data_IF_083324284908
#
_entry.id   IF_083324284908
#
_cell.length_a   1.000
_cell.length_b   1.000
_cell.length_c   1.000
_cell.angle_alpha   90.00
_cell.angle_beta   90.00
_cell.angle_gamma   90.00
#
_symmetry.space_group_name_H-M   'P 1'
#
loop_
_entity.id
_entity.type
_entity.pdbx_description
1 polymer ?
#
# COMPACT_ATOMS: atom_id res chain seq x y z
N UNK A 1 7.73 -26.24 12.03
CA UNK A 1 6.87 -25.93 11.19
C UNK A 1 6.26 -24.69 11.17
N UNK A 2 5.94 -24.10 12.73
CA UNK A 2 5.28 -23.17 12.47
C UNK A 2 6.32 -21.56 12.88
N UNK A 3 7.69 -21.48 12.58
CA UNK A 3 8.59 -20.44 12.48
C UNK A 3 8.86 -19.29 10.98
N UNK A 4 8.66 -20.51 10.11
CA UNK A 4 8.65 -19.66 9.28
C UNK A 4 7.38 -19.11 8.00
N UNK A 5 6.34 -19.19 8.68
CA UNK A 5 4.85 -18.81 8.42
C UNK A 5 4.74 -17.35 8.91
N UNK A 6 5.26 -17.30 10.26
CA UNK A 6 5.50 -16.25 11.07
C UNK A 6 6.28 -15.15 10.26
N UNK A 7 7.37 -14.69 9.82
CA UNK A 7 8.04 -14.16 9.38
C UNK A 7 7.59 -13.79 8.11
N UNK A 8 7.10 -14.72 7.00
CA UNK A 8 6.30 -14.07 5.65
C UNK A 8 5.33 -13.49 6.01
N UNK A 9 4.45 -13.85 6.82
CA UNK A 9 3.60 -13.08 7.00
C UNK A 9 3.60 -11.77 7.70
N UNK A 10 4.14 -11.69 8.51
CA UNK A 10 4.80 -10.03 9.04
C UNK A 10 5.39 -9.13 7.65
N UNK A 11 6.27 -9.78 7.11
CA UNK A 11 6.75 -9.34 5.82
C UNK A 11 5.84 -8.72 4.84
N UNK A 12 4.98 -9.41 4.66
CA UNK A 12 3.47 -9.24 4.06
C UNK A 12 2.83 -8.09 4.46
N UNK A 13 2.49 -8.19 5.38
CA UNK A 13 1.78 -7.22 6.34
C UNK A 13 2.38 -5.95 6.51
N UNK A 14 3.89 -5.47 6.95
CA UNK A 14 4.56 -4.72 6.90
C UNK A 14 4.79 -4.16 4.97
N UNK A 15 4.75 -4.62 4.26
CA UNK A 15 4.86 -4.20 2.70
C UNK A 15 3.39 -4.21 2.47
N UNK A 16 2.54 -4.14 2.58
CA UNK A 16 1.14 -4.17 2.77
C UNK A 16 0.69 -2.41 3.58
N UNK A 17 1.39 -2.47 4.44
CA UNK A 17 1.12 -1.38 5.65
C UNK A 17 1.44 -0.30 4.84
N UNK A 18 3.11 -0.43 4.40
CA UNK A 18 3.87 0.63 3.63
C UNK A 18 3.36 1.46 2.63
N UNK A 19 2.39 1.00 1.72
CA UNK A 19 1.64 1.17 0.40
C UNK A 19 0.27 1.83 0.65
N UNK A 20 -0.09 1.09 1.49
CA UNK A 20 -1.62 1.95 2.08
C UNK A 20 -1.46 3.32 2.61
N UNK A 21 -0.24 3.39 3.67
CA UNK A 21 0.31 4.53 3.81
C UNK A 21 0.88 5.60 2.88
N UNK A 22 1.09 5.14 2.19
CA UNK A 22 2.20 6.01 0.91
C UNK A 22 0.92 6.45 -0.22
N UNK A 23 -0.53 5.54 -0.30
CA UNK A 23 -1.56 6.03 -1.28
C UNK A 23 -2.33 7.05 -0.35
N UNK A 24 -2.31 6.91 0.68
CA UNK A 24 -2.85 8.03 1.79
C UNK A 24 -2.37 9.01 1.78
N UNK A 25 -0.84 9.04 1.88
CA UNK A 25 0.10 10.01 2.09
C UNK A 25 0.27 11.27 0.50
N UNK A 26 -0.44 10.55 -0.84
CA UNK A 26 -0.43 11.19 -1.81
C UNK A 26 -1.85 11.84 -1.82
N UNK A 27 -2.79 11.37 -1.09
CA UNK A 27 -4.79 11.64 -1.61
C UNK A 27 -4.34 12.86 -0.26
N UNK A 28 -3.62 12.86 0.90
CA UNK A 28 -3.20 14.16 1.89
C UNK A 28 -2.54 14.78 1.46
N UNK A 29 -1.80 15.06 0.65
CA UNK A 29 -0.84 16.08 -0.34
C UNK A 29 -1.79 16.45 -1.16
N UNK A 30 -2.81 15.73 -1.79
CA UNK A 30 -3.78 16.59 -3.10
C UNK A 30 -4.84 17.07 -2.06
N UNK A 31 -5.25 16.73 -1.16
CA UNK A 31 -6.65 17.53 -0.33
C UNK A 31 -5.61 18.62 0.43
N UNK A 32 -4.24 18.55 0.73
CA UNK A 32 -3.77 20.19 1.42
C UNK A 32 -4.01 21.03 0.71
N UNK A 33 -3.16 20.65 -0.94
CA UNK A 33 -3.75 21.77 -1.52
C UNK A 33 -5.22 22.25 -2.18
N UNK A 34 -6.24 21.37 -1.87
CA UNK A 34 -7.69 21.75 -2.60
C UNK A 34 -8.22 22.25 -1.15
N UNK A 35 -7.94 21.92 0.12
CA UNK A 35 -9.10 22.39 1.24
C UNK A 35 -8.79 23.59 2.13
N UNK A 36 -9.88 24.49 2.43
CA UNK A 36 -9.16 25.36 3.62
C UNK A 36 -8.89 24.60 5.11
N UNK A 37 -7.86 25.84 5.36
CA UNK A 37 -7.49 24.97 6.72
C UNK A 37 -8.02 24.57 7.65
N UNK A 38 -9.39 25.01 7.98
CA UNK A 38 -10.70 24.11 9.16
C UNK A 38 -11.10 23.03 8.17
N UNK A 39 -11.19 22.86 7.45
CA UNK A 39 -11.58 21.52 6.74
C UNK A 39 -10.39 20.34 6.23
N UNK A 40 -9.28 20.89 6.41
CA UNK A 40 -8.00 19.86 6.04
C UNK A 40 -7.99 18.97 7.57
N UNK A 41 -8.35 19.61 8.98
CA UNK A 41 -8.61 18.90 10.35
C UNK A 41 -9.52 17.92 10.02
N UNK A 42 -10.33 18.08 9.81
CA UNK A 42 -11.65 17.42 9.30
C UNK A 42 -10.88 16.19 8.82
N UNK A 43 -10.73 16.09 7.52
CA UNK A 43 -9.87 15.40 6.37
C UNK A 43 -8.49 14.69 7.25
N UNK A 44 -7.67 15.00 8.10
CA UNK A 44 -6.60 13.98 8.29
C UNK A 44 -7.58 13.36 9.79
N UNK A 45 -8.17 13.91 10.42
CA UNK A 45 -8.48 12.90 11.60
C UNK A 45 -9.26 11.89 10.86
N UNK A 46 -10.22 12.11 9.99
CA UNK A 46 -11.04 10.82 9.07
C UNK A 46 -9.89 9.75 8.42
N UNK A 47 -8.45 10.61 7.96
CA UNK A 47 -7.60 9.67 7.16
C UNK A 47 -7.03 9.32 8.01
N UNK A 48 -6.87 9.25 9.27
CA UNK A 48 -6.01 8.46 10.33
C UNK A 48 -6.51 7.07 10.35
N UNK A 49 -8.51 7.69 10.94
CA UNK A 49 -9.17 6.31 11.28
C UNK A 49 -9.54 5.25 10.54
N UNK A 50 -9.48 6.12 8.88
CA UNK A 50 -8.92 5.24 8.18
C UNK A 50 -8.10 4.51 7.81
N UNK A 51 -6.76 4.68 7.41
CA UNK A 51 -5.15 4.26 7.38
C UNK A 51 -5.51 3.03 8.87
N UNK A 52 -6.01 3.49 9.94
CA UNK A 52 -5.65 2.94 11.23
C UNK A 52 -6.64 1.55 11.00
N UNK A 53 -7.62 1.52 10.39
CA UNK A 53 -8.74 0.60 9.72
C UNK A 53 -8.34 -0.46 8.35
N UNK A 54 -8.21 0.30 7.84
CA UNK A 54 -7.44 -0.41 6.55
C UNK A 54 -6.25 -1.46 7.27
N UNK A 55 -5.23 -0.87 7.79
CA UNK A 55 -4.16 -1.55 8.17
C UNK A 55 -4.81 -2.85 8.99
N UNK A 56 -5.34 -2.63 10.50
CA UNK A 56 -5.74 -3.76 10.85
C UNK A 56 -6.82 -4.76 10.06
N UNK A 57 -7.58 -4.19 8.93
CA UNK A 57 -8.12 -5.20 8.49
C UNK A 57 -7.19 -5.81 7.28
N UNK A 58 -6.58 -5.07 6.71
CA UNK A 58 -5.60 -5.93 6.00
C UNK A 58 -4.26 -6.97 6.74
N UNK A 59 -3.86 -6.74 7.90
CA UNK A 59 -3.14 -7.65 8.71
C UNK A 59 -3.49 -8.88 8.94
N UNK A 60 -4.95 -8.40 9.67
CA UNK A 60 -5.87 -9.83 10.05
C UNK A 60 -6.85 -10.70 8.85
N UNK A 61 -7.26 -10.18 8.18
CA UNK A 61 -8.29 -10.82 7.11
C UNK A 61 -7.26 -11.24 5.73
N UNK A 62 -6.51 -10.46 5.24
CA UNK A 62 -5.69 -10.52 4.30
C UNK A 62 -4.56 -11.20 4.15
N UNK A 63 -3.68 -11.15 4.87
CA UNK A 63 -2.03 -11.50 5.21
C UNK A 63 -2.06 -12.45 6.25
N UNK A 64 -2.60 -12.56 7.33
CA UNK A 64 -2.97 -13.02 8.49
C UNK A 64 -3.12 -14.53 8.36
N UNK A 65 -4.28 -14.54 8.32
CA UNK A 65 -4.85 -16.29 7.63
C UNK A 65 -4.78 -16.89 6.37
N UNK A 66 -4.89 -16.43 5.56
CA UNK A 66 -3.84 -17.15 4.49
C UNK A 66 -2.73 -17.50 4.15
N UNK A 67 -2.22 -17.07 4.38
CA UNK A 67 -0.52 -17.26 4.86
C UNK A 67 -0.21 -18.43 5.21
N UNK A 68 -1.08 -18.62 6.63
CA UNK A 68 -0.65 -19.03 8.29
C UNK A 68 -0.86 -20.71 7.68
N UNK A 69 -1.84 -20.90 6.55
CA UNK A 69 -2.96 -21.59 6.40
C UNK A 69 -1.89 -22.67 5.14
N UNK A 70 -1.28 -22.21 4.24
CA UNK A 70 -1.43 -22.38 2.77
C UNK A 70 0.33 -22.22 2.23
N UNK A 71 1.28 -21.72 3.61
CA UNK A 71 2.07 -21.99 3.38
C UNK A 71 2.64 -23.02 4.32
N UNK A 72 4.05 -23.97 3.83
CA UNK A 72 4.61 -25.17 4.13
C UNK A 72 6.15 -25.36 3.96
N UNK A 73 6.95 -25.61 5.44
CA UNK A 73 8.15 -26.10 5.17
C UNK A 73 8.61 -27.26 4.24
N UNK A 74 8.92 -26.97 3.33
CA UNK A 74 9.69 -27.96 1.91
C UNK A 74 11.42 -28.37 2.22
N UNK A 75 11.78 -29.14 2.24
CA UNK A 75 12.79 -29.93 1.95
C UNK A 75 13.77 -29.56 0.51
N UNK A 76 14.68 -28.99 0.75
CA UNK A 76 15.85 -28.64 -0.67
C UNK A 76 15.88 -30.06 -1.17
N UNK A 77 16.11 -30.57 -2.11
CA UNK A 77 16.71 -31.57 -2.86
C UNK A 77 17.55 -31.30 -2.88
N UNK A 78 18.80 -32.75 -2.23
CA UNK A 78 20.15 -32.55 -2.55
C UNK A 78 20.30 -31.96 -1.38
N UNK A 79 19.89 -30.83 -0.23
CA UNK A 79 20.41 -30.70 0.81
C UNK A 79 19.66 -30.45 2.28
N UNK A 80 20.53 -30.69 3.63
CA UNK A 80 19.93 -30.52 4.71
C UNK A 80 18.71 -29.38 4.98
N UNK A 81 18.90 -28.60 4.01
CA UNK A 81 17.78 -27.74 4.45
C UNK A 81 16.57 -27.22 3.95
N UNK A 82 15.89 -26.63 4.96
CA UNK A 82 14.28 -26.16 4.52
C UNK A 82 14.17 -24.60 4.08
N UNK A 83 12.93 -24.73 2.96
CA UNK A 83 12.91 -23.61 2.21
C UNK A 83 11.26 -23.49 2.99
N UNK A 84 10.92 -22.10 3.19
CA UNK A 84 8.99 -21.97 3.44
C UNK A 84 8.36 -21.39 1.93
N UNK A 85 7.98 -22.70 1.53
CA UNK A 85 7.06 -21.81 -0.22
C UNK A 85 5.66 -22.25 -0.12
N UNK A 86 4.88 -21.30 -0.85
CA UNK A 86 3.10 -22.28 -0.71
C UNK A 86 3.11 -23.64 -1.38
N UNK A 87 1.94 -24.02 -0.68
CA UNK A 87 1.93 -25.34 -0.69
C UNK A 87 1.24 -25.65 -1.91
N UNK A 88 1.96 -26.11 -3.17
CA UNK A 88 1.82 -26.75 -4.12
C UNK A 88 0.28 -27.25 -4.50
N UNK A 89 -0.17 -27.73 -3.53
CA UNK A 89 -1.37 -28.99 -3.67
C UNK A 89 -2.72 -28.35 -4.11
N UNK A 90 -2.40 -26.36 -3.91
CA UNK A 90 -3.37 -25.97 -4.36
C UNK A 90 -3.17 -24.60 -5.03
N UNK A 91 -3.08 -25.08 -6.61
CA UNK A 91 -2.72 -24.11 -8.08
C UNK A 91 -3.50 -23.10 -7.80
N UNK A 92 -4.13 -22.83 -7.69
CA UNK A 92 -5.40 -21.63 -7.71
C UNK A 92 -5.13 -20.30 -6.76
N UNK A 93 -4.54 -21.13 -5.47
CA UNK A 93 -4.05 -20.13 -4.31
C UNK A 93 -2.73 -19.51 -4.96
N UNK A 94 -2.00 -20.26 -5.62
CA UNK A 94 -0.53 -20.06 -5.86
C UNK A 94 -0.56 -18.85 -7.26
N UNK A 95 -1.64 -18.99 -8.09
CA UNK A 95 -1.81 -18.64 -9.25
C UNK A 95 -2.32 -17.09 -8.69
N UNK A 96 -3.29 -16.89 -7.61
CA UNK A 96 -3.99 -15.95 -6.54
C UNK A 96 -2.90 -14.92 -6.20
N UNK A 97 -2.23 -15.42 -5.43
CA UNK A 97 -1.15 -14.41 -4.98
C UNK A 97 -0.46 -14.18 -5.75
N UNK A 98 0.39 -14.60 -6.48
CA UNK A 98 0.75 -13.95 -7.69
C UNK A 98 0.04 -13.13 -8.85
N UNK A 99 -0.58 -12.97 -9.04
CA UNK A 99 -1.40 -12.05 -9.99
C UNK A 99 -1.83 -11.30 -9.49
N UNK A 100 -3.05 -11.67 -8.59
CA UNK A 100 -3.83 -10.77 -7.57
C UNK A 100 -3.38 -9.76 -6.78
N UNK A 101 -2.52 -10.67 -5.47
CA UNK A 101 -1.89 -10.13 -4.61
C UNK A 101 -0.62 -9.74 -5.06
N UNK A 102 0.14 -9.86 -5.56
CA UNK A 102 1.22 -9.19 -6.34
C UNK A 102 1.58 -7.95 -6.98
N UNK A 103 0.75 -8.60 -8.05
CA UNK A 103 1.15 -7.87 -9.14
C UNK A 103 -0.28 -6.73 -9.20
N UNK A 104 -1.43 -6.97 -8.82
CA UNK A 104 -2.91 -5.98 -8.81
C UNK A 104 -2.51 -5.46 -7.77
N UNK A 105 -2.57 -5.52 -6.61
CA UNK A 105 -2.67 -5.19 -5.26
C UNK A 105 -1.07 -4.07 -4.49
N UNK A 106 -0.11 -5.14 -4.80
CA UNK A 106 1.18 -4.64 -4.22
C UNK A 106 1.88 -3.60 -5.42
N UNK A 107 1.32 -3.86 -6.34
CA UNK A 107 2.23 -2.83 -7.45
C UNK A 107 1.43 -2.48 -8.24
N UNK A 108 0.56 -2.23 -9.20
CA UNK A 108 0.21 -1.86 -10.50
C UNK A 108 -1.17 -0.44 -9.70
N UNK A 109 -2.01 -0.86 -8.27
CA UNK A 109 -2.93 -0.26 -7.81
C UNK A 109 -2.28 1.04 -6.98
N UNK A 110 -1.69 0.78 -5.89
CA UNK A 110 -0.50 1.78 -5.39
C UNK A 110 0.42 2.56 -6.45
N UNK A 111 0.73 2.22 -7.54
CA UNK A 111 1.57 3.07 -8.17
C UNK A 111 0.58 3.87 -9.09
N UNK A 112 -0.97 3.55 -9.75
CA UNK A 112 -1.78 3.97 -10.16
C UNK A 112 -1.97 5.31 -9.36
N UNK A 113 -2.55 5.08 -8.21
CA UNK A 113 -2.95 5.90 -7.04
C UNK A 113 -1.92 7.01 -7.21
N UNK A 114 -0.75 6.61 -6.21
CA UNK A 114 0.23 7.63 -6.39
C UNK A 114 0.40 8.44 -7.47
N UNK A 115 0.53 8.32 -8.92
CA UNK A 115 1.04 8.95 -9.74
C UNK A 115 -0.56 9.42 -10.36
N UNK A 116 -1.44 9.25 -10.30
CA UNK A 116 -2.74 10.15 -10.17
C UNK A 116 -3.18 11.11 -9.48
N UNK A 117 -2.81 11.16 -7.94
CA UNK A 117 -2.85 11.67 -6.80
C UNK A 117 -1.70 12.95 -7.06
N UNK A 118 -0.18 12.63 -7.13
CA UNK A 118 0.95 13.31 -7.33
C UNK A 118 0.68 14.13 -8.44
N UNK A 119 0.39 13.81 -9.47
CA UNK A 119 0.00 14.38 -10.88
C UNK A 119 -0.97 15.45 -10.38
N UNK A 120 -2.33 15.43 -9.80
CA UNK A 120 -3.27 16.61 -9.49
C UNK A 120 -2.70 17.22 -8.84
N UNK A 121 -1.86 16.52 -7.57
CA UNK A 121 -1.16 17.44 -6.59
C UNK A 121 -0.15 18.57 -7.44
N UNK A 122 0.55 18.23 -8.51
CA UNK A 122 1.67 19.17 -9.01
C UNK A 122 0.96 20.38 -9.74
N UNK A 123 -0.34 19.83 -10.54
CA UNK A 123 -1.32 20.47 -11.46
C UNK A 123 -1.83 21.93 -10.13
N UNK A 124 -2.21 21.12 -9.57
CA UNK A 124 -2.82 22.41 -8.13
C UNK A 124 -1.74 23.34 -7.29
N UNK A 125 -0.33 23.11 -7.09
CA UNK A 125 0.78 23.83 -6.56
C UNK A 125 0.74 24.78 -7.93
N UNK A 126 1.28 23.90 -8.76
CA UNK A 126 1.42 25.17 -10.35
C UNK A 126 1.04 26.08 -10.49
N UNK A 127 -0.64 25.49 -10.60
CA UNK A 127 -1.59 26.66 -10.69
C UNK A 127 -1.62 27.63 -9.67
N UNK A 128 -1.54 27.33 -8.43
CA UNK A 128 -1.24 28.47 -7.10
C UNK A 128 -0.17 29.25 -7.63
N UNK A 129 0.99 28.92 -7.69
CA UNK A 129 2.64 29.51 -7.82
C UNK A 129 1.70 30.62 -9.11
N UNK A 130 1.21 29.93 -10.31
CA UNK A 130 1.04 30.89 -11.56
C UNK A 130 0.18 32.27 -11.18
N UNK A 131 -0.96 31.75 -10.24
CA UNK A 131 -1.92 33.20 -9.40
C UNK A 131 -1.12 34.20 -8.91
N UNK A 132 -0.05 33.64 -8.14
CA UNK A 132 0.79 34.07 -6.77
C UNK A 132 1.87 34.76 -7.02
N UNK A 133 2.61 34.85 -8.31
CA UNK A 133 3.28 35.77 -8.91
C UNK A 133 2.80 37.26 -9.42
N UNK A 134 3.62 38.07 -8.52
CA UNK A 134 2.61 39.52 -8.66
C UNK A 134 3.46 39.77 -9.91
N UNK A 135 2.94 40.02 -11.16
CA UNK A 135 2.52 40.57 -12.65
C UNK A 135 2.66 42.20 -12.21
N UNK A 136 4.14 42.01 -12.32
CA UNK A 136 4.76 43.38 -12.11
C UNK A 136 4.66 43.83 -13.87
N UNK A 137 3.97 44.61 -13.82
CA UNK A 137 3.90 45.12 -15.44
C UNK A 137 5.25 46.67 -14.92
N UNK A 138 6.20 46.08 -15.48
CA UNK A 138 6.81 47.13 -15.73
C UNK A 138 6.51 48.13 -16.98
N UNK A 139 6.68 49.17 -16.46
CA UNK A 139 5.98 50.25 -17.29
C UNK A 139 7.13 50.91 -18.26
#
# INVERSE_FOLDING_TARGET
MYPCKIPVAFAQAFGLMSQIIICFAAIDQLMSTLLHKSRQRFSIELMQHLITMANVISISILYGIPFRIHYDTLPLSGTNATTCVPNENNELFSEHIVYVGFLIINDFLPLTIMNLFGLLTFRNVRHMTEKNIPITHIH
#
